data_IF_349306323558
#
_entry.id   IF_349306323558
#
_cell.length_a   1.000
_cell.length_b   1.000
_cell.length_c   1.000
_cell.angle_alpha   90.00
_cell.angle_beta   90.00
_cell.angle_gamma   90.00
#
_symmetry.space_group_name_H-M   'P 1'
#
loop_
_entity.id
_entity.type
_entity.pdbx_description
1 polymer ?
#
# COMPACT_ATOMS: atom_id res chain seq x y z
N UNK A 1 29.93 -58.30 11.37
CA UNK A 1 28.45 -57.39 11.16
C UNK A 1 28.92 -56.14 11.45
N UNK A 2 28.74 -55.10 10.64
CA UNK A 2 29.15 -53.68 10.05
C UNK A 2 28.06 -53.24 11.11
N UNK A 3 28.48 -52.04 12.15
CA UNK A 3 27.48 -51.35 12.63
C UNK A 3 27.83 -49.92 12.47
N UNK A 4 26.46 -49.48 11.21
CA UNK A 4 26.33 -48.06 10.92
C UNK A 4 25.55 -47.03 12.30
N UNK A 5 25.95 -46.36 12.72
CA UNK A 5 25.70 -44.75 13.36
C UNK A 5 25.21 -43.72 12.37
N UNK A 6 23.99 -43.49 12.04
CA UNK A 6 23.63 -41.95 11.77
C UNK A 6 23.67 -41.08 12.93
N UNK A 7 24.29 -40.08 12.85
CA UNK A 7 24.31 -38.85 13.35
C UNK A 7 23.41 -37.96 12.75
N UNK A 8 22.42 -37.39 13.14
CA UNK A 8 21.33 -36.26 12.57
C UNK A 8 21.89 -35.11 13.37
N UNK A 9 22.65 -34.12 12.77
CA UNK A 9 22.47 -32.80 13.46
C UNK A 9 21.52 -32.02 12.99
N UNK A 10 20.85 -31.76 13.97
CA UNK A 10 19.89 -30.81 13.99
C UNK A 10 20.58 -28.92 14.32
N UNK A 11 20.45 -28.22 13.29
CA UNK A 11 21.06 -27.23 13.72
C UNK A 11 19.97 -26.42 13.55
N UNK A 12 20.07 -26.50 15.44
CA UNK A 12 18.77 -25.27 15.64
C UNK A 12 19.06 -23.64 15.15
N UNK A 13 18.26 -23.68 14.04
CA UNK A 13 18.31 -21.83 14.35
C UNK A 13 17.06 -21.31 15.09
N UNK A 14 17.94 -20.21 16.29
CA UNK A 14 17.13 -19.23 16.88
C UNK A 14 16.87 -17.85 15.80
N UNK A 15 15.98 -17.73 15.40
CA UNK A 15 15.58 -17.09 14.59
C UNK A 15 15.73 -15.40 15.79
N UNK A 16 16.52 -14.44 15.30
CA UNK A 16 16.75 -13.00 16.29
C UNK A 16 16.55 -12.26 15.20
N UNK A 17 15.18 -11.02 15.49
CA UNK A 17 14.98 -9.95 15.36
C UNK A 17 15.57 -9.20 15.63
N UNK A 18 16.04 -8.53 14.96
CA UNK A 18 16.60 -7.18 15.32
C UNK A 18 16.27 -5.88 15.16
N UNK A 19 15.76 -4.76 16.06
CA UNK A 19 15.18 -3.66 15.54
C UNK A 19 16.36 -2.58 15.55
N UNK A 20 16.27 -2.09 14.12
CA UNK A 20 17.18 -0.98 14.03
C UNK A 20 16.24 0.33 13.77
N UNK A 21 16.77 1.36 14.58
CA UNK A 21 15.70 2.26 14.80
C UNK A 21 17.21 3.31 14.22
N UNK A 22 16.37 4.47 12.89
CA UNK A 22 16.89 5.10 12.66
C UNK A 22 16.12 6.63 13.19
N UNK A 23 16.63 7.76 13.43
CA UNK A 23 15.74 8.97 13.60
C UNK A 23 15.90 9.35 12.05
N UNK A 24 14.26 10.14 11.80
CA UNK A 24 14.16 10.41 10.69
C UNK A 24 14.30 12.05 10.50
N UNK A 25 14.80 12.71 9.70
CA UNK A 25 15.22 14.41 9.30
C UNK A 25 13.17 14.74 8.90
N UNK A 26 12.64 14.41 8.55
CA UNK A 26 11.48 14.96 8.29
C UNK A 26 10.55 14.94 9.29
N UNK A 27 9.39 15.87 9.77
CA UNK A 27 8.15 16.16 10.58
C UNK A 27 7.00 14.91 9.84
N UNK A 28 6.83 13.78 10.67
CA UNK A 28 5.73 13.08 10.62
C UNK A 28 4.77 13.47 10.37
N UNK A 29 3.78 12.73 9.10
CA UNK A 29 2.67 13.38 8.77
C UNK A 29 1.41 13.27 9.88
N UNK A 30 1.65 12.24 10.77
CA UNK A 30 1.06 11.77 12.29
C UNK A 30 1.77 10.77 13.03
N UNK A 31 1.39 11.54 14.24
CA UNK A 31 1.60 10.02 14.97
C UNK A 31 1.27 8.65 14.84
N UNK A 32 2.25 7.99 15.16
CA UNK A 32 1.83 6.57 14.09
C UNK A 32 2.62 5.62 14.23
N UNK A 33 2.35 4.55 13.30
CA UNK A 33 3.32 3.56 12.71
C UNK A 33 3.01 3.64 10.97
N UNK A 34 3.73 3.16 10.38
CA UNK A 34 3.55 2.32 9.52
C UNK A 34 4.41 1.17 9.09
N UNK A 35 3.70 0.22 8.55
CA UNK A 35 4.16 -1.02 8.07
C UNK A 35 4.53 -0.96 6.56
N UNK A 36 5.12 -1.06 5.90
CA UNK A 36 5.76 -1.20 4.81
C UNK A 36 7.04 -2.21 4.35
N UNK A 37 7.19 -2.39 3.36
CA UNK A 37 7.69 -3.53 3.09
C UNK A 37 8.89 -2.78 2.37
N UNK A 38 10.40 -3.11 2.89
CA UNK A 38 11.57 -2.56 1.78
C UNK A 38 11.39 -2.17 0.32
N UNK A 39 10.72 -3.20 -0.39
CA UNK A 39 10.91 -3.23 -1.58
C UNK A 39 9.28 -3.22 -2.33
N UNK A 40 8.92 -2.37 -1.67
CA UNK A 40 7.30 -2.01 -1.64
C UNK A 40 6.69 -3.96 -2.16
N UNK A 41 6.94 -4.89 -1.71
CA UNK A 41 6.16 -5.84 -2.04
C UNK A 41 4.66 -6.30 -0.93
N UNK A 42 4.01 -6.52 -2.17
CA UNK A 42 2.76 -6.62 -1.08
C UNK A 42 3.10 -7.54 0.55
N UNK A 43 2.16 -7.76 0.89
CA UNK A 43 1.92 -8.59 2.26
C UNK A 43 0.86 -10.12 1.51
N UNK A 44 2.01 -11.19 2.03
CA UNK A 44 1.03 -12.41 1.51
C UNK A 44 0.06 -12.74 2.73
N UNK A 45 0.10 -12.57 4.01
CA UNK A 45 -1.25 -12.69 4.85
C UNK A 45 -1.92 -11.56 4.97
N UNK A 46 -2.87 -11.66 6.05
CA UNK A 46 -3.20 -10.45 6.36
C UNK A 46 -3.21 -9.40 7.33
N UNK A 47 -2.05 -9.40 7.05
CA UNK A 47 -1.07 -8.74 7.77
C UNK A 47 -2.03 -7.01 8.50
N UNK A 48 -2.95 -6.96 8.23
CA UNK A 48 -3.44 -5.88 8.90
C UNK A 48 -4.71 -6.55 9.66
N UNK A 49 -5.59 -7.58 9.96
CA UNK A 49 -5.52 -8.34 10.89
C UNK A 49 -5.17 -8.26 12.14
N UNK A 50 -3.80 -8.95 11.84
CA UNK A 50 -3.08 -8.72 13.20
C UNK A 50 -2.76 -7.50 14.03
N UNK A 51 -2.44 -6.65 12.60
CA UNK A 51 -2.41 -4.83 13.03
C UNK A 51 -3.26 -4.55 14.05
N UNK A 52 -4.41 -4.76 13.11
CA UNK A 52 -5.90 -3.89 13.95
C UNK A 52 -6.31 -4.92 15.25
N UNK A 53 -5.70 -6.15 15.80
CA UNK A 53 -5.99 -6.97 16.44
C UNK A 53 -4.96 -5.73 17.70
N UNK A 54 -4.03 -5.45 17.43
CA UNK A 54 -3.66 -4.97 18.47
C UNK A 54 -3.29 -3.16 18.67
N UNK A 55 -3.47 -2.51 17.56
CA UNK A 55 -4.13 -0.78 17.98
C UNK A 55 -5.45 -0.54 17.32
N UNK A 56 -6.17 -1.21 17.47
CA UNK A 56 -7.28 -0.95 16.96
C UNK A 56 -8.01 -0.21 17.77
N UNK A 57 -7.55 -0.50 19.24
CA UNK A 57 -8.34 0.73 20.46
C UNK A 57 -7.62 1.40 20.57
N UNK A 58 -6.30 1.75 20.30
CA UNK A 58 -5.34 2.61 20.58
C UNK A 58 -5.31 3.67 19.25
N UNK A 59 -6.07 3.49 18.45
CA UNK A 59 -5.56 4.26 17.36
C UNK A 59 -6.54 3.70 16.01
N UNK A 60 -6.60 4.57 15.03
CA UNK A 60 -7.23 3.92 13.70
C UNK A 60 -6.12 3.39 12.68
N UNK A 61 -6.52 2.03 12.58
CA UNK A 61 -5.67 1.20 11.37
C UNK A 61 -6.25 1.57 9.92
N UNK A 62 -5.55 1.43 9.16
CA UNK A 62 -5.99 1.61 7.30
C UNK A 62 -4.85 0.90 7.18
N UNK A 63 -5.56 0.28 5.69
CA UNK A 63 -4.36 -0.62 4.76
C UNK A 63 -4.73 -0.22 3.46
N UNK A 64 -3.76 -0.18 2.68
CA UNK A 64 -3.90 0.62 1.52
C UNK A 64 -3.27 -0.63 0.01
N UNK A 65 -4.06 -1.00 -0.71
CA UNK A 65 -3.91 -1.87 -2.06
C UNK A 65 -3.48 -1.02 -3.20
N UNK A 66 -2.85 -1.25 -4.06
CA UNK A 66 -2.34 -1.31 -4.93
C UNK A 66 -3.05 -2.61 -6.08
N UNK A 67 -3.21 -1.97 -7.35
CA UNK A 67 -4.21 -3.08 -8.52
C UNK A 67 -3.65 -2.25 -10.22
N UNK A 68 -2.94 -3.66 -10.35
CA UNK A 68 -2.73 -3.02 -11.87
C UNK A 68 -3.89 -4.11 -12.71
N UNK A 69 -3.26 -3.44 -14.11
CA UNK A 69 -4.36 -4.40 -15.15
C UNK A 69 -3.48 -5.95 -15.83
N UNK A 70 -1.84 -6.00 -15.31
CA UNK A 70 -1.28 -7.29 -15.28
C UNK A 70 -0.26 -7.01 -14.36
N UNK A 71 0.27 -8.29 -13.75
CA UNK A 71 1.37 -7.71 -12.72
C UNK A 71 2.30 -7.33 -13.23
N UNK A 72 2.80 -7.41 -14.62
CA UNK A 72 3.98 -6.63 -14.65
C UNK A 72 3.76 -4.93 -14.99
N UNK A 73 2.88 -4.43 -14.55
CA UNK A 73 2.65 -2.86 -14.39
C UNK A 73 2.43 -2.37 -16.11
N UNK A 74 2.41 -3.08 -16.87
CA UNK A 74 2.50 -2.33 -18.43
C UNK A 74 1.21 -2.52 -18.80
N UNK A 75 0.47 -2.78 -18.05
CA UNK A 75 -0.76 -2.81 -19.26
C UNK A 75 -1.66 -1.65 -18.76
N UNK A 76 -2.38 -0.73 -19.18
CA UNK A 76 -3.17 0.43 -18.76
C UNK A 76 -4.78 -0.54 -18.57
N UNK A 77 -5.28 0.16 -17.40
CA UNK A 77 -6.94 -0.07 -17.07
C UNK A 77 -7.68 0.19 -17.84
N UNK A 78 -8.57 -0.28 -18.58
CA UNK A 78 -9.63 0.36 -20.01
C UNK A 78 -10.85 1.19 -18.53
N UNK A 79 -11.21 2.28 -18.82
CA UNK A 79 -12.36 2.84 -18.24
C UNK A 79 -13.31 3.17 -19.43
N UNK A 80 -14.61 2.57 -18.64
CA UNK A 80 -15.51 3.10 -19.59
C UNK A 80 -16.55 4.03 -19.06
N UNK A 81 -17.13 5.04 -19.22
CA UNK A 81 -18.28 5.95 -19.29
C UNK A 81 -19.38 5.97 -20.39
N UNK A 82 -20.67 6.37 -20.06
CA UNK A 82 -21.67 6.42 -20.86
C UNK A 82 -21.23 7.48 -22.12
N UNK A 83 -20.62 8.81 -21.89
CA UNK A 83 -19.67 9.66 -22.50
C UNK A 83 -18.12 9.21 -23.61
N UNK A 84 -17.61 8.57 -22.89
CA UNK A 84 -16.51 8.08 -23.61
C UNK A 84 -15.92 7.01 -22.90
N UNK A 85 -14.35 6.25 -23.18
CA UNK A 85 -13.34 6.03 -22.45
C UNK A 85 -12.03 6.41 -22.84
N UNK A 86 -11.51 6.09 -21.14
CA UNK A 86 -10.16 6.19 -20.95
C UNK A 86 -9.32 5.12 -20.47
N UNK A 87 -8.20 5.80 -19.78
CA UNK A 87 -7.19 4.52 -19.24
C UNK A 87 -6.67 4.87 -18.47
N UNK A 88 -6.69 3.97 -17.04
CA UNK A 88 -5.98 4.26 -15.50
C UNK A 88 -4.76 3.39 -15.58
N UNK A 89 -3.66 4.10 -14.92
CA UNK A 89 -2.54 3.25 -14.67
C UNK A 89 -2.51 2.54 -13.86
N UNK A 90 -3.61 2.68 -12.67
CA UNK A 90 -3.52 1.70 -11.59
C UNK A 90 -5.00 1.95 -10.71
N UNK A 91 -5.56 1.17 -10.13
CA UNK A 91 -6.34 0.95 -9.18
C UNK A 91 -6.29 1.07 -7.64
N UNK A 92 -5.86 2.65 -6.99
CA UNK A 92 -6.25 2.15 -5.68
C UNK A 92 -7.03 1.95 -4.58
N UNK A 93 -7.01 1.48 -3.32
CA UNK A 93 -8.07 1.26 -2.58
C UNK A 93 -7.64 1.90 -0.89
N UNK A 94 -8.36 2.44 -0.89
CA UNK A 94 -8.57 3.30 0.80
C UNK A 94 -9.91 2.99 1.50
N UNK A 95 -9.40 2.66 2.93
CA UNK A 95 -9.94 2.95 3.64
C UNK A 95 -11.31 4.17 4.08
N UNK A 96 -12.67 4.31 3.92
CA UNK A 96 -13.25 5.73 4.56
C UNK A 96 -11.99 5.96 5.91
N UNK A 97 -11.64 5.38 6.36
CA UNK A 97 -10.67 6.21 7.53
C UNK A 97 -9.65 6.45 7.44
N UNK A 98 -9.15 6.58 6.09
CA UNK A 98 -8.05 7.15 5.48
C UNK A 98 -7.76 8.41 5.51
N UNK A 99 -8.99 9.09 5.28
CA UNK A 99 -9.39 10.90 5.95
C UNK A 99 -8.67 11.13 7.26
N UNK A 100 -8.69 10.68 8.08
CA UNK A 100 -8.37 11.08 9.90
C UNK A 100 -7.20 10.48 9.64
N UNK A 101 -6.09 9.75 8.56
CA UNK A 101 -4.73 9.25 9.00
C UNK A 101 -3.82 10.28 7.97
N UNK A 102 -4.54 10.59 7.50
CA UNK A 102 -3.59 11.42 5.88
C UNK A 102 -4.47 12.47 5.47
N UNK A 103 -5.89 12.54 5.68
CA UNK A 103 -5.98 13.63 5.16
C UNK A 103 -6.05 14.11 3.21
N UNK A 104 -6.02 12.50 3.04
CA UNK A 104 -6.01 12.46 1.50
C UNK A 104 -7.24 13.14 0.53
N UNK A 105 -8.38 12.85 1.81
CA UNK A 105 -9.91 13.41 1.54
C UNK A 105 -9.27 15.28 0.51
N UNK A 106 -8.09 15.81 1.62
CA UNK A 106 -8.25 17.39 1.31
C UNK A 106 -7.31 17.65 -0.52
N UNK A 107 -7.40 16.40 -1.08
CA UNK A 107 -6.98 16.70 -2.57
C UNK A 107 -8.21 16.54 -3.13
N UNK A 108 -9.14 16.16 -2.68
CA UNK A 108 -10.84 16.49 -3.60
C UNK A 108 -10.80 17.91 -4.21
N UNK A 109 -11.49 17.66 -5.39
CA UNK A 109 -11.58 19.42 -5.61
C UNK A 109 -13.13 19.50 -5.96
N UNK A 110 -13.98 18.10 -6.25
CA UNK A 110 -15.54 18.18 -6.36
C UNK A 110 -15.94 16.61 -5.34
N UNK A 111 -16.83 16.21 -4.94
CA UNK A 111 -17.61 15.54 -4.64
C UNK A 111 -17.30 15.19 -3.36
N UNK A 112 -17.45 13.88 -2.71
CA UNK A 112 -16.83 13.64 -1.05
C UNK A 112 -16.15 12.39 -1.41
N UNK A 113 -15.37 12.28 -0.15
CA UNK A 113 -14.86 10.97 0.33
C UNK A 113 -15.79 9.77 0.45
N UNK A 114 -14.83 8.64 0.36
CA UNK A 114 -15.75 7.23 1.06
C UNK A 114 -16.43 7.48 2.42
N UNK A 115 -17.77 6.75 2.18
CA UNK A 115 -18.75 7.04 3.57
C UNK A 115 -18.49 5.41 4.12
N UNK A 116 -18.39 4.61 2.96
CA UNK A 116 -18.42 3.01 3.51
C UNK A 116 -17.41 1.99 2.95
N UNK A 117 -16.93 1.33 3.62
CA UNK A 117 -15.63 -0.31 3.00
C UNK A 117 -16.60 -0.46 1.68
N UNK A 118 -17.83 -1.02 1.86
CA UNK A 118 -18.22 -1.65 0.78
C UNK A 118 -19.06 -0.90 -0.38
N UNK A 119 -19.21 0.27 -0.34
CA UNK A 119 -20.25 1.02 -1.38
C UNK A 119 -19.82 1.03 -2.87
N UNK A 120 -20.07 0.94 -3.49
CA UNK A 120 -19.91 0.22 -5.47
C UNK A 120 -19.33 2.36 -5.59
N UNK A 121 -18.32 3.37 -4.83
CA UNK A 121 -18.39 4.08 -5.60
C UNK A 121 -16.69 4.51 -6.17
N UNK A 122 -16.29 5.63 -6.87
CA UNK A 122 -14.77 5.76 -7.12
C UNK A 122 -14.95 7.29 -7.15
N UNK A 123 -13.40 7.33 -6.87
CA UNK A 123 -12.82 8.87 -7.16
C UNK A 123 -11.86 8.46 -7.80
N UNK A 124 -12.15 9.50 -8.91
CA UNK A 124 -11.59 9.68 -10.35
C UNK A 124 -10.03 10.98 -10.63
N UNK A 125 -8.79 10.81 -10.91
CA UNK A 125 -8.54 12.38 -11.27
C UNK A 125 -8.82 13.16 -11.76
N UNK A 126 -8.58 14.64 -11.90
CA UNK A 126 -9.54 15.22 -12.68
C UNK A 126 -9.27 15.29 -14.14
N UNK A 127 -7.74 14.92 -14.99
CA UNK A 127 -7.75 14.57 -15.62
C UNK A 127 -8.26 13.53 -16.86
N UNK A 128 -8.47 12.30 -15.89
CA UNK A 128 -9.46 11.35 -16.47
C UNK A 128 -11.00 11.55 -16.14
N UNK A 129 -11.60 12.62 -15.20
CA UNK A 129 -12.93 13.21 -15.38
C UNK A 129 -13.13 13.78 -16.43
N UNK A 130 -12.41 14.62 -16.47
CA UNK A 130 -12.60 15.59 -17.86
C UNK A 130 -12.63 14.81 -19.48
N UNK A 131 -11.36 14.01 -19.61
CA UNK A 131 -11.17 12.99 -20.66
C UNK A 131 -12.45 12.30 -21.02
N UNK A 132 -12.82 11.31 -19.91
CA UNK A 132 -14.29 10.88 -19.90
C UNK A 132 -15.98 11.88 -19.91
N UNK A 133 -15.47 12.76 -19.80
CA UNK A 133 -16.37 13.77 -19.15
C UNK A 133 -17.57 13.45 -18.25
N UNK A 134 -16.98 12.44 -17.41
CA UNK A 134 -17.32 11.95 -16.22
C UNK A 134 -18.09 13.10 -15.11
N UNK A 135 -19.31 13.05 -14.41
CA UNK A 135 -19.39 14.36 -13.13
C UNK A 135 -19.91 13.01 -12.18
N UNK A 136 -20.02 13.74 -10.84
CA UNK A 136 -20.20 13.12 -9.72
C UNK A 136 -21.48 12.79 -10.36
N UNK A 137 -22.17 11.64 -9.81
CA UNK A 137 -22.88 10.45 -9.98
C UNK A 137 -22.70 9.93 -10.92
N UNK A 138 -22.27 9.81 -12.04
CA UNK A 138 -21.56 9.09 -13.69
C UNK A 138 -21.21 7.83 -13.25
N UNK A 139 -21.59 6.52 -13.88
CA UNK A 139 -21.31 5.30 -13.83
C UNK A 139 -20.17 5.41 -14.65
N UNK A 140 -18.87 4.44 -14.19
CA UNK A 140 -17.93 4.50 -14.48
C UNK A 140 -17.81 2.64 -14.65
N UNK A 141 -17.46 1.68 -15.35
CA UNK A 141 -17.34 0.45 -15.27
C UNK A 141 -15.68 0.67 -15.79
N UNK A 142 -15.23 -0.56 -14.96
CA UNK A 142 -13.60 -1.20 -15.09
C UNK A 142 -13.82 -2.11 -14.21
N UNK A 143 -12.55 -3.14 -14.42
CA UNK A 143 -12.85 -4.51 -14.16
C UNK A 143 -13.86 -5.39 -14.27
N UNK A 144 -15.03 -5.37 -15.03
CA UNK A 144 -16.26 -6.06 -14.96
C UNK A 144 -17.22 -4.86 -14.22
N UNK A 145 -17.66 -4.35 -13.36
CA UNK A 145 -18.04 -3.79 -12.36
C UNK A 145 -18.42 -2.09 -12.89
N UNK A 146 -19.29 -2.03 -12.30
CA UNK A 146 -20.54 -0.50 -12.14
C UNK A 146 -19.57 -0.15 -11.09
N UNK A 147 -19.38 0.83 -11.20
CA UNK A 147 -19.01 2.06 -10.28
C UNK A 147 -19.84 3.56 -10.50
N UNK A 148 -19.71 4.10 -9.11
CA UNK A 148 -20.36 5.48 -9.13
C UNK A 148 -19.18 6.50 -8.82
N UNK A 149 -19.11 7.39 -9.83
CA UNK A 149 -18.41 8.81 -9.64
C UNK A 149 -18.33 9.39 -7.98
N UNK A 150 -17.99 9.33 -7.16
CA UNK A 150 -18.61 9.93 -6.16
C UNK A 150 -17.24 11.20 -6.00
N UNK A 151 -16.37 11.04 -6.64
CA UNK A 151 -15.35 12.38 -6.04
C UNK A 151 -14.16 12.66 -6.71
N UNK A 152 -13.28 13.90 -7.42
CA UNK A 152 -12.71 13.80 -7.87
C UNK A 152 -11.73 14.46 -7.67
N UNK A 153 -10.31 13.80 -7.84
CA UNK A 153 -8.82 14.83 -6.74
C UNK A 153 -8.22 15.72 -7.97
N UNK A 154 -8.04 16.61 -7.65
CA UNK A 154 -6.91 16.79 -8.36
C UNK A 154 -5.38 16.65 -8.02
N UNK A 155 -4.50 15.79 -9.24
CA UNK A 155 -3.12 15.40 -9.13
C UNK A 155 -2.09 15.82 -8.54
N UNK A 156 -1.43 16.94 -8.00
CA UNK A 156 -0.97 17.82 -7.51
C UNK A 156 -1.13 17.68 -6.19
N UNK A 157 -2.32 18.13 -5.14
CA UNK A 157 -2.82 17.93 -3.85
C UNK A 157 -2.48 16.43 -3.66
N UNK A 158 -2.89 15.53 -4.14
CA UNK A 158 -2.80 14.00 -4.29
C UNK A 158 -1.42 13.91 -3.46
N UNK A 159 -0.60 13.69 -5.02
CA UNK A 159 0.68 13.42 -4.65
C UNK A 159 1.49 14.25 -3.51
N UNK A 160 1.46 15.67 -3.21
CA UNK A 160 1.73 16.70 -2.10
C UNK A 160 1.02 15.69 -0.52
N UNK A 161 0.41 14.91 -0.41
CA UNK A 161 -0.33 14.04 0.63
C UNK A 161 0.88 12.84 0.96
N UNK A 162 1.68 13.46 2.11
CA UNK A 162 2.77 12.23 2.20
C UNK A 162 2.28 11.47 3.44
N UNK A 163 3.34 10.03 3.18
CA UNK A 163 2.48 9.19 4.68
C UNK A 163 4.13 9.35 5.30
N UNK A 164 3.88 8.86 6.58
CA UNK A 164 4.84 8.61 7.54
C UNK A 164 6.49 8.43 7.33
N UNK A 165 6.54 7.99 5.88
CA UNK A 165 7.64 8.16 5.12
C UNK A 165 8.46 9.12 4.60
N UNK A 166 7.49 10.35 4.49
CA UNK A 166 7.99 11.05 3.59
C UNK A 166 7.48 10.76 2.10
N UNK A 167 6.74 10.30 2.08
CA UNK A 167 6.63 9.50 0.01
C UNK A 167 4.90 9.96 -0.02
N UNK A 168 4.59 10.07 -1.66
CA UNK A 168 3.57 9.84 -1.56
C UNK A 168 3.00 8.35 -1.60
N UNK A 169 1.16 8.22 -1.47
CA UNK A 169 0.67 7.14 -1.51
C UNK A 169 0.07 6.86 -2.83
N UNK A 170 1.03 7.03 -3.98
CA UNK A 170 0.39 6.29 -5.32
C UNK A 170 1.86 5.41 -5.29
N UNK A 171 1.43 4.21 -5.94
CA UNK A 171 2.33 3.14 -6.47
C UNK A 171 3.38 3.47 -6.79
N UNK A 172 4.58 2.77 -6.76
CA UNK A 172 5.98 2.77 -7.38
C UNK A 172 6.32 1.81 -8.99
N UNK A 173 6.47 2.40 -9.52
CA UNK A 173 6.69 1.75 -10.91
C UNK A 173 8.06 1.11 -10.39
N UNK A 174 8.46 -0.17 -10.73
CA UNK A 174 9.08 -1.27 -10.80
C UNK A 174 10.02 -1.02 -12.23
N UNK A 175 11.24 -0.17 -11.41
CA UNK A 175 12.37 -0.05 -12.00
C UNK A 175 12.94 -1.30 -11.83
N UNK A 176 12.66 -2.23 -12.14
CA UNK A 176 13.10 -3.82 -11.91
C UNK A 176 14.45 -3.57 -13.29
N UNK A 177 15.39 -3.24 -12.86
CA UNK A 177 16.43 -4.15 -14.42
C UNK A 177 17.67 -4.42 -13.27
N UNK A 178 18.16 -3.98 -12.11
CA UNK A 178 19.21 -4.49 -11.49
C UNK A 178 19.10 -5.95 -10.60
N UNK A 179 18.38 -5.93 -9.58
CA UNK A 179 17.67 -6.75 -8.71
C UNK A 179 17.12 -8.35 -8.88
N UNK A 180 16.91 -8.22 -10.15
CA UNK A 180 16.31 -9.35 -10.62
C UNK A 180 17.60 -10.12 -11.80
N UNK A 181 18.83 -10.04 -11.09
CA UNK A 181 19.70 -10.99 -11.68
C UNK A 181 19.35 -12.51 -11.17
N UNK A 182 19.38 -13.34 -12.01
CA UNK A 182 18.59 -14.95 -11.88
C UNK A 182 19.57 -15.86 -10.70
N UNK A 183 20.50 -14.97 -10.14
CA UNK A 183 22.11 -15.63 -9.31
C UNK A 183 21.13 -15.37 -8.11
N UNK A 184 20.76 -13.71 -7.92
CA UNK A 184 19.86 -13.74 -6.06
C UNK A 184 19.13 -14.71 -5.46
N UNK A 185 17.78 -14.72 -6.39
CA UNK A 185 16.46 -15.85 -6.00
C UNK A 185 17.13 -16.83 -4.96
N UNK A 186 18.06 -17.67 -5.96
CA UNK A 186 18.66 -18.73 -5.34
C UNK A 186 19.47 -18.31 -3.94
N UNK A 187 20.23 -17.15 -3.37
CA UNK A 187 20.76 -17.10 -2.05
C UNK A 187 19.55 -16.46 -1.47
N UNK A 188 18.64 -15.82 -1.50
CA UNK A 188 16.65 -15.43 -0.92
C UNK A 188 16.40 -16.84 -0.26
N UNK A 189 16.29 -17.99 -0.69
CA UNK A 189 15.54 -19.53 -0.69
C UNK A 189 16.75 -19.73 0.44
N UNK A 190 18.13 -19.45 0.56
CA UNK A 190 18.76 -19.46 1.61
C UNK A 190 19.08 -19.62 2.23
N UNK A 191 18.56 -18.10 2.41
CA UNK A 191 18.84 -16.78 3.67
C UNK A 191 20.00 -17.05 3.77
N UNK A 192 20.45 -16.24 2.57
CA UNK A 192 22.17 -15.94 2.66
C UNK A 192 22.31 -14.59 2.25
N UNK A 193 20.89 -13.85 1.79
CA UNK A 193 21.16 -12.27 1.21
C UNK A 193 21.53 -11.79 2.63
N UNK A 194 22.89 -10.90 2.23
CA UNK A 194 24.21 -10.10 2.91
C UNK A 194 23.51 -8.75 2.72
N UNK A 195 22.72 -8.28 4.14
CA UNK A 195 22.22 -7.32 4.27
C UNK A 195 22.91 -6.04 4.55
N UNK A 196 24.17 -6.12 4.08
CA UNK A 196 25.57 -5.25 4.29
C UNK A 196 25.72 -4.02 3.33
N UNK A 197 24.38 -3.75 1.98
CA UNK A 197 24.46 -3.06 0.93
C UNK A 197 22.76 -2.32 1.19
N UNK A 198 22.08 -2.38 1.76
CA UNK A 198 20.57 -1.57 2.16
C UNK A 198 21.21 -0.21 1.62
N UNK A 199 21.52 0.33 0.41
CA UNK A 199 21.27 1.65 0.18
C UNK A 199 19.34 2.22 0.56
N UNK A 200 18.94 2.08 1.53
CA UNK A 200 17.65 2.41 1.71
C UNK A 200 17.21 3.82 1.85
N UNK A 201 17.83 4.30 0.25
CA UNK A 201 17.28 5.58 -0.08
C UNK A 201 17.15 5.90 -1.48
N UNK A 202 17.06 3.71 -2.06
CA UNK A 202 16.61 4.25 -3.13
C UNK A 202 14.90 4.05 -3.51
N UNK A 203 14.31 6.21 -4.00
CA UNK A 203 13.38 6.47 -3.92
C UNK A 203 13.04 5.92 -5.05
N UNK A 204 12.02 4.82 -4.73
CA UNK A 204 11.34 4.17 -6.20
C UNK A 204 10.88 4.99 -6.88
N UNK A 205 10.60 5.51 -8.00
CA UNK A 205 9.83 6.42 -9.06
C UNK A 205 8.51 6.15 -8.94
N UNK A 206 7.15 7.07 -8.12
CA UNK A 206 5.89 6.72 -7.75
C UNK A 206 5.57 6.75 -9.19
N UNK A 207 4.19 6.51 -9.62
CA UNK A 207 3.37 6.45 -10.42
C UNK A 207 2.83 8.04 -10.26
N UNK A 208 2.82 9.18 -11.20
CA UNK A 208 1.86 10.06 -10.81
C UNK A 208 0.31 9.60 -10.95
N UNK A 209 -0.02 10.80 -10.47
CA UNK A 209 -1.89 10.78 -9.60
C UNK A 209 -2.53 10.99 -11.22
N UNK A 210 -2.03 11.74 -12.08
CA UNK A 210 -2.53 12.00 -13.38
C UNK A 210 -3.67 10.35 -13.83
N UNK A 211 -3.11 9.82 -13.82
CA UNK A 211 -4.07 8.46 -14.07
C UNK A 211 -4.16 7.65 -13.40
N UNK A 212 -4.77 7.77 -11.93
CA UNK A 212 -4.74 6.89 -11.14
C UNK A 212 -6.64 6.95 -10.66
N UNK A 213 -7.46 5.87 -10.17
CA UNK A 213 -8.24 5.79 -9.75
C UNK A 213 -8.51 5.05 -8.15
N UNK A 214 -9.24 6.30 -7.69
CA UNK A 214 -9.54 5.10 -6.13
C UNK A 214 -11.33 4.69 -5.82
N UNK A 215 -10.50 3.82 -4.98
CA UNK A 215 -11.65 2.68 -4.67
C UNK A 215 -12.09 2.47 -3.14
N UNK A 216 -13.35 2.14 -2.29
CA UNK A 216 -13.03 1.71 -1.30
C UNK A 216 -11.84 0.19 -1.01
N UNK A 217 -11.22 0.07 -0.06
CA UNK A 217 -9.88 -0.69 -0.15
C UNK A 217 -10.48 -1.79 -0.13
N UNK A 218 -11.75 -2.48 1.00
CA UNK A 218 -12.46 -3.71 1.04
C UNK A 218 -12.74 -4.52 -0.73
N UNK A 219 -13.61 -3.23 -1.29
CA UNK A 219 -13.83 -3.32 -2.86
C UNK A 219 -12.33 -4.09 -3.77
N UNK A 220 -11.79 -3.37 -3.61
CA UNK A 220 -10.75 -3.42 -4.23
C UNK A 220 -10.17 -4.97 -3.68
N UNK A 221 -9.64 -5.30 -2.58
CA UNK A 221 -9.17 -6.85 -2.47
C UNK A 221 -10.37 -7.65 -3.05
N UNK A 222 -11.24 -7.28 -2.37
CA UNK A 222 -12.25 -8.52 -2.89
C UNK A 222 -12.51 -8.85 -4.07
N UNK A 223 -11.55 -7.87 -5.20
CA UNK A 223 -11.40 -8.20 -6.84
C UNK A 223 -9.58 -9.54 -6.74
N UNK A 224 -9.18 -9.32 -5.61
CA UNK A 224 -7.87 -9.91 -5.59
C UNK A 224 -6.46 -8.87 -5.97
N UNK A 225 -6.61 -7.93 -4.86
CA UNK A 225 -5.97 -6.70 -4.81
C UNK A 225 -5.00 -6.68 -3.18
N UNK A 226 -3.83 -6.90 -3.70
CA UNK A 226 -3.00 -7.17 -2.13
C UNK A 226 -2.82 -5.76 -1.54
N UNK A 227 -2.45 -5.92 -0.07
CA UNK A 227 -2.15 -5.04 0.13
C UNK A 227 -0.67 -4.56 0.54
N UNK A 228 -0.10 -3.28 0.28
CA UNK A 228 1.32 -2.75 0.26
C UNK A 228 1.55 -2.09 1.82
N UNK A 229 0.78 -1.21 2.11
CA UNK A 229 1.39 -0.42 3.36
C UNK A 229 -0.07 -0.62 4.76
N UNK A 230 0.20 -0.57 5.97
CA UNK A 230 -0.57 -0.63 6.91
C UNK A 230 -0.04 0.49 7.74
N UNK A 231 -1.36 1.81 7.41
CA UNK A 231 -1.08 3.04 8.56
C UNK A 231 -1.54 2.66 9.80
N UNK A 232 -0.68 3.17 11.05
CA UNK A 232 -1.67 3.07 11.89
C UNK A 232 -1.66 4.69 12.73
N UNK A 233 -2.30 5.39 12.24
CA UNK A 233 -2.28 6.84 13.70
C UNK A 233 -3.24 6.53 14.98
N UNK A 234 -1.99 6.87 16.11
CA UNK A 234 -2.51 6.89 17.43
C UNK A 234 -3.52 7.54 17.77
N UNK A 235 -3.96 7.28 18.83
CA UNK A 235 -5.10 8.58 19.44
C UNK A 235 -4.09 9.48 19.90
N UNK A 236 -4.68 10.85 21.09
CA UNK A 236 -4.36 11.61 21.29
C UNK A 236 -3.85 10.50 22.70
N UNK A 237 -2.65 11.18 23.35
CA UNK A 237 -1.66 10.68 24.69
C UNK A 237 -2.24 9.07 24.69
N UNK A 238 -1.77 8.58 23.60
CA UNK A 238 -1.36 6.65 23.68
C UNK A 238 0.42 7.02 23.60
N UNK A 239 1.10 6.25 24.72
CA UNK A 239 2.32 5.78 23.98
C UNK A 239 3.11 4.99 23.14
N UNK A 240 2.71 5.76 21.83
CA UNK A 240 3.35 4.48 20.69
C UNK A 240 4.71 4.01 20.67
N UNK A 241 5.74 4.21 21.56
CA UNK A 241 6.73 3.69 21.24
C UNK A 241 6.69 2.09 21.95
N UNK A 242 6.23 2.55 23.18
CA UNK A 242 5.92 1.28 24.22
C UNK A 242 5.12 0.58 23.70
N UNK A 243 4.10 0.70 22.50
CA UNK A 243 2.81 -0.46 21.96
C UNK A 243 4.07 -1.03 20.82
N UNK A 244 4.92 -0.10 20.20
CA UNK A 244 5.56 -0.26 19.01
C UNK A 244 6.89 -1.84 19.11
N UNK A 245 7.62 -1.35 20.50
CA UNK A 245 7.93 -2.40 21.34
C UNK A 245 7.36 -3.51 21.59
N UNK A 246 6.04 -3.60 22.11
CA UNK A 246 5.32 -4.98 22.17
C UNK A 246 5.20 -5.62 21.34
N UNK A 247 4.47 -5.14 19.98
CA UNK A 247 4.16 -5.44 19.02
C UNK A 247 5.47 -6.39 18.17
N UNK A 248 6.49 -5.81 18.15
CA UNK A 248 8.17 -6.08 17.28
C UNK A 248 8.49 -7.77 18.24
N UNK A 249 8.68 -7.35 19.72
CA UNK A 249 8.88 -8.42 20.73
C UNK A 249 8.06 -10.11 19.90
N UNK A 250 6.49 -9.44 19.75
CA UNK A 250 5.49 -11.03 20.05
C UNK A 250 5.54 -11.25 18.43
N UNK A 251 6.24 -10.52 17.42
CA UNK A 251 6.18 -11.09 16.19
C UNK A 251 7.43 -12.03 15.82
#
# INVERSE_FOLDING_TARGET
>A
TLLTFTVLSFTSFLPSIRVLSTPSDWKPAYRGMLLQDAYWWPWDYPAIDYVRSHFGDVGTVVARTWRFNHRNMESEIPLTAATGTATADAVLGFAPAERSVTHIDRSLVRGRWFEGDRENSVIISQPLADELGAAIGSALTFFGRDWRVTGVFDPALFEDVLDLNNEPMTPVREEYSELMNPGRELDWQKGQAQFEQLDLAAQFGHLSAQRLIVVPHDRLAAIGADDYTIAVRFDEGVDGEELIKRFLDRS
#
